data_IF_399864842263
#
_entry.id   IF_399864842263
#
_cell.length_a   1.000
_cell.length_b   1.000
_cell.length_c   1.000
_cell.angle_alpha   90.00
_cell.angle_beta   90.00
_cell.angle_gamma   90.00
#
_symmetry.space_group_name_H-M   'P 1'
#
loop_
_entity.id
_entity.type
_entity.pdbx_description
1 polymer ?
#
# COMPACT_ATOMS: atom_id res chain seq x y z
N UNK A 1 10.36 19.40 38.09
CA UNK A 1 10.77 18.85 36.66
C UNK A 1 9.45 19.18 36.24
N UNK A 2 8.94 19.91 35.58
CA UNK A 2 7.60 19.89 34.93
C UNK A 2 7.19 18.96 34.13
N UNK A 3 6.19 18.21 34.31
CA UNK A 3 5.52 16.97 33.53
C UNK A 3 5.41 17.06 31.95
N UNK A 4 6.31 16.68 31.55
CA UNK A 4 6.67 17.28 29.94
C UNK A 4 5.32 16.87 29.32
N UNK A 5 4.54 15.69 30.13
CA UNK A 5 2.70 15.59 29.34
C UNK A 5 2.55 17.23 29.74
N UNK A 6 2.07 17.82 30.06
CA UNK A 6 1.39 18.92 30.51
C UNK A 6 1.95 20.07 29.70
N UNK A 7 3.15 20.27 29.17
CA UNK A 7 3.73 20.94 27.97
C UNK A 7 3.20 20.28 26.67
N UNK A 8 3.00 19.18 26.64
CA UNK A 8 2.98 18.85 25.47
C UNK A 8 1.22 19.08 25.16
N UNK A 9 0.40 18.83 26.17
CA UNK A 9 -1.23 18.79 25.89
C UNK A 9 -1.29 20.80 25.99
N UNK A 10 -0.73 21.55 26.49
CA UNK A 10 -0.67 23.28 26.34
C UNK A 10 -0.26 23.29 24.69
N UNK A 11 0.86 22.53 24.26
CA UNK A 11 1.11 23.08 22.91
C UNK A 11 0.07 22.55 22.06
N UNK A 12 -0.35 21.54 22.05
CA UNK A 12 -1.49 21.25 21.04
C UNK A 12 -2.56 21.80 21.26
N UNK A 13 -3.03 22.24 22.06
CA UNK A 13 -4.55 23.24 22.43
C UNK A 13 -3.99 24.28 22.04
N UNK A 14 -2.59 24.88 21.81
CA UNK A 14 -2.13 26.35 21.30
C UNK A 14 -2.51 26.10 19.85
N UNK A 15 -1.69 24.85 19.15
CA UNK A 15 -1.89 24.72 17.63
C UNK A 15 -2.99 25.02 17.23
N UNK A 16 -4.42 24.10 18.02
CA UNK A 16 -5.73 23.90 17.18
C UNK A 16 -6.22 25.15 17.57
N UNK A 17 -6.09 26.56 17.97
CA UNK A 17 -6.15 28.02 18.06
C UNK A 17 -5.56 29.18 17.29
N UNK A 18 -4.46 28.39 16.92
CA UNK A 18 -3.67 29.54 15.89
C UNK A 18 -4.17 29.50 14.67
N UNK A 19 -4.88 30.14 14.08
CA UNK A 19 -5.18 30.47 13.36
C UNK A 19 -3.75 30.53 11.91
N UNK A 20 -2.25 30.12 12.33
CA UNK A 20 -1.24 30.25 11.43
C UNK A 20 -1.01 28.68 11.29
N UNK A 21 -1.47 27.57 12.36
CA UNK A 21 -1.57 26.49 12.60
C UNK A 21 -2.61 25.76 11.77
N UNK A 22 -2.40 25.50 10.41
CA UNK A 22 -3.41 24.35 9.58
C UNK A 22 -3.04 23.00 9.35
N UNK A 23 -3.40 21.95 10.56
CA UNK A 23 -3.20 20.34 9.84
C UNK A 23 -3.26 20.46 8.43
N UNK A 24 -2.57 20.25 7.52
CA UNK A 24 -2.78 20.29 6.04
C UNK A 24 -3.15 18.61 5.31
N UNK A 25 -4.25 18.49 5.07
CA UNK A 25 -4.66 17.30 4.58
C UNK A 25 -5.53 16.30 5.38
N UNK A 26 -6.20 16.99 6.51
CA UNK A 26 -6.89 16.73 8.09
C UNK A 26 -7.97 15.53 7.35
N UNK A 27 -8.64 15.73 6.13
CA UNK A 27 -9.34 14.98 6.00
C UNK A 27 -8.89 13.66 5.45
N UNK A 28 -7.47 13.33 5.43
CA UNK A 28 -7.35 11.98 4.80
C UNK A 28 -6.81 11.54 6.14
N UNK A 29 -6.70 11.97 7.39
CA UNK A 29 -5.98 11.60 8.46
C UNK A 29 -7.24 10.29 8.72
N UNK A 30 -6.26 8.87 9.51
CA UNK A 30 -7.45 7.61 9.30
C UNK A 30 -8.17 7.16 8.39
N UNK A 31 -8.01 7.71 7.39
CA UNK A 31 -8.33 6.67 6.41
C UNK A 31 -7.74 5.68 5.89
N UNK A 32 -8.31 4.60 5.57
CA UNK A 32 -7.79 3.25 5.31
C UNK A 32 -7.37 3.19 3.76
N UNK A 33 -6.16 2.95 3.05
CA UNK A 33 -5.86 2.60 2.03
C UNK A 33 -4.93 1.77 1.60
N UNK A 34 -4.13 2.16 0.69
CA UNK A 34 -2.48 1.08 0.32
C UNK A 34 -1.67 1.62 0.83
N UNK A 35 -0.32 0.58 1.14
CA UNK A 35 0.84 1.52 1.11
C UNK A 35 1.72 0.80 0.50
N UNK A 36 3.12 1.34 0.60
CA UNK A 36 4.31 0.49 0.17
C UNK A 36 5.44 0.80 0.80
N UNK A 37 6.46 0.12 0.41
CA UNK A 37 7.55 0.22 1.49
C UNK A 37 8.38 1.24 0.27
N UNK A 38 9.09 2.39 0.87
CA UNK A 38 9.91 3.48 0.11
C UNK A 38 10.92 2.97 0.06
N UNK A 39 11.64 2.00 0.89
CA UNK A 39 12.87 1.23 0.66
C UNK A 39 12.90 -0.13 0.02
N UNK A 40 12.54 -0.20 -0.64
CA UNK A 40 12.86 -1.75 -1.22
C UNK A 40 14.27 -2.73 -0.97
N UNK A 41 14.37 -3.88 -1.12
CA UNK A 41 15.50 -4.90 -1.48
C UNK A 41 15.82 -5.65 -2.67
N UNK A 42 14.45 -6.28 -3.05
CA UNK A 42 14.39 -7.33 -3.86
C UNK A 42 13.38 -7.02 -4.52
N UNK A 43 12.66 -7.55 -4.33
CA UNK A 43 10.92 -6.85 -4.92
C UNK A 43 10.10 -5.56 -3.94
N UNK A 44 9.24 -5.26 -4.43
CA UNK A 44 8.44 -4.46 -4.63
C UNK A 44 7.18 -4.95 -3.21
N UNK A 45 7.21 -4.36 -1.98
CA UNK A 45 5.59 -4.92 -1.56
C UNK A 45 4.89 -4.06 -0.99
N UNK A 46 3.56 -4.09 -1.46
CA UNK A 46 2.44 -3.15 -1.07
C UNK A 46 1.64 -3.96 0.22
N UNK A 47 0.86 -3.02 0.43
CA UNK A 47 -0.01 -3.49 1.95
C UNK A 47 -1.13 -2.34 1.98
N UNK A 48 -2.56 -3.29 2.50
CA UNK A 48 -3.13 -2.75 3.23
C UNK A 48 -3.20 -1.69 4.37
N UNK A 49 -3.18 -0.50 4.17
CA UNK A 49 -2.96 0.59 5.58
C UNK A 49 -3.92 0.68 6.00
N UNK A 50 -3.96 0.57 7.38
CA UNK A 50 -5.13 0.79 8.49
C UNK A 50 -5.04 2.50 8.89
N UNK A 51 -6.40 2.66 9.45
CA UNK A 51 -6.33 4.01 9.79
C UNK A 51 -4.88 4.34 10.73
N UNK A 52 -4.31 5.14 10.57
CA UNK A 52 -2.72 5.49 10.71
C UNK A 52 -3.10 7.63 10.09
N UNK A 53 -1.80 7.61 11.31
CA UNK A 53 -1.59 9.64 9.83
C UNK A 53 -0.74 9.00 9.15
N UNK A 54 -0.51 9.77 7.97
CA UNK A 54 0.45 9.34 6.92
C UNK A 54 2.14 10.39 7.04
N UNK A 55 2.97 9.59 6.73
CA UNK A 55 4.22 10.06 6.46
C UNK A 55 4.32 10.15 5.29
N UNK A 56 6.15 11.11 4.74
CA UNK A 56 6.28 10.59 3.29
C UNK A 56 6.70 9.30 2.94
N UNK A 57 7.41 8.47 3.91
CA UNK A 57 8.08 7.44 3.68
C UNK A 57 6.75 6.18 4.03
N UNK A 58 5.65 6.34 4.46
CA UNK A 58 4.59 6.20 4.33
C UNK A 58 3.48 5.88 3.98
N UNK A 59 3.54 6.29 2.73
CA UNK A 59 2.50 7.41 1.67
C UNK A 59 1.31 6.18 1.37
N UNK A 60 0.11 7.08 1.58
CA UNK A 60 -1.14 6.58 1.78
C UNK A 60 -1.89 6.62 0.16
N UNK A 61 -1.82 5.73 -0.62
CA UNK A 61 -2.87 6.10 -1.83
C UNK A 61 -4.56 5.63 -1.47
N UNK A 62 -5.76 6.44 -1.84
CA UNK A 62 -6.72 5.73 -1.60
C UNK A 62 -7.84 5.95 -3.12
N UNK A 63 -8.17 4.57 -2.88
CA UNK A 63 -9.39 4.86 -4.31
C UNK A 63 -10.02 5.72 -4.52
N UNK A 64 -10.65 6.32 -5.45
CA UNK A 64 -11.53 7.30 -5.97
C UNK A 64 -12.41 6.89 -6.71
N UNK A 65 -12.22 5.46 -6.80
CA UNK A 65 -12.93 4.69 -8.31
C UNK A 65 -13.33 3.40 -7.72
N UNK A 66 -14.22 2.82 -8.01
CA UNK A 66 -14.73 1.07 -7.60
C UNK A 66 -14.20 0.31 -8.94
N UNK A 67 -13.94 0.84 -10.41
CA UNK A 67 -13.06 0.29 -11.52
C UNK A 67 -11.85 -0.16 -11.33
N UNK A 68 -11.46 -0.10 -10.29
CA UNK A 68 -10.21 -0.14 -9.95
C UNK A 68 -9.68 -0.47 -8.47
N UNK A 69 -10.12 -1.67 -7.59
CA UNK A 69 -10.02 -1.81 -6.20
C UNK A 69 -8.66 -1.74 -5.72
N UNK A 70 -8.53 -1.64 -4.65
CA UNK A 70 -6.95 -1.14 -3.87
C UNK A 70 -6.66 -2.66 -4.04
N UNK A 71 -7.44 -3.55 -3.98
CA UNK A 71 -6.51 -5.22 -3.84
C UNK A 71 -6.26 -5.41 -4.86
N UNK A 72 -6.37 -5.09 -6.20
CA UNK A 72 -6.35 -5.42 -7.31
C UNK A 72 -4.59 -4.56 -7.72
N UNK A 73 -4.48 -3.58 -7.07
CA UNK A 73 -3.31 -2.52 -7.24
C UNK A 73 -2.54 -2.94 -6.37
N UNK A 74 -3.04 -3.52 -5.05
CA UNK A 74 -1.68 -3.99 -4.11
C UNK A 74 -1.27 -5.42 -4.67
N UNK A 75 -2.41 -6.70 -5.45
CA UNK A 75 -1.78 -7.44 -6.04
C UNK A 75 -0.50 -6.91 -6.75
N UNK A 76 -1.26 -6.42 -7.64
CA UNK A 76 -0.31 -6.12 -8.87
C UNK A 76 1.29 -5.43 -8.43
N UNK A 77 1.87 -4.44 -7.52
CA UNK A 77 2.48 -4.15 -6.81
C UNK A 77 3.13 -4.99 -6.77
N UNK A 78 2.73 -6.48 -5.86
CA UNK A 78 2.97 -7.03 -5.29
C UNK A 78 4.07 -8.27 -6.28
N UNK A 79 3.77 -8.40 -7.54
CA UNK A 79 4.10 -8.87 -8.04
C UNK A 79 5.79 -8.98 -8.60
N UNK A 80 6.05 -10.12 -8.94
CA UNK A 80 7.28 -10.05 -9.39
C UNK A 80 7.61 -9.73 -11.03
N UNK A 81 6.30 -9.68 -11.31
CA UNK A 81 6.94 -8.91 -13.34
C UNK A 81 7.04 -7.47 -12.32
N UNK A 82 6.18 -6.71 -11.77
CA UNK A 82 5.90 -4.99 -11.64
C UNK A 82 7.23 -5.04 -11.24
N UNK A 83 7.96 -5.37 -10.18
CA UNK A 83 8.93 -5.38 -9.50
C UNK A 83 9.86 -5.03 -10.61
N UNK A 84 9.85 -6.28 -11.60
CA UNK A 84 11.40 -5.91 -12.48
C UNK A 84 11.09 -5.33 -13.44
N UNK A 85 9.74 -4.85 -14.16
CA UNK A 85 9.50 -3.68 -14.51
C UNK A 85 9.68 -2.60 -13.97
N UNK A 86 9.77 -2.12 -12.93
CA UNK A 86 10.17 -0.92 -12.28
C UNK A 86 11.61 -0.59 -11.84
N UNK A 87 12.26 -1.72 -12.05
CA UNK A 87 13.73 -1.82 -11.75
C UNK A 87 14.28 -1.57 -13.05
N UNK A 88 13.86 -2.39 -14.50
CA UNK A 88 14.08 -2.22 -15.72
C UNK A 88 14.37 -0.37 -16.24
N UNK A 89 13.07 -0.29 -16.31
CA UNK A 89 12.30 0.76 -17.17
C UNK A 89 12.25 2.12 -16.35
N UNK A 90 11.84 1.90 -15.09
CA UNK A 90 11.27 3.01 -14.32
C UNK A 90 12.75 3.83 -13.78
N UNK A 91 13.19 2.81 -12.67
CA UNK A 91 13.58 3.68 -11.31
C UNK A 91 14.36 2.46 -10.62
N UNK A 92 15.89 2.04 -11.20
CA UNK A 92 16.47 0.76 -10.79
C UNK A 92 17.55 1.16 -9.29
N UNK A 93 16.82 2.55 -8.52
CA UNK A 93 17.05 2.31 -7.32
C UNK A 93 16.35 2.12 -6.30
N UNK A 94 16.70 2.10 -5.14
CA UNK A 94 15.88 1.08 -4.18
C UNK A 94 15.06 1.96 -3.05
N UNK A 95 14.67 2.87 -3.65
CA UNK A 95 13.42 3.75 -3.61
C UNK A 95 12.37 4.11 -4.39
N UNK A 96 11.12 3.33 -4.03
CA UNK A 96 10.16 3.63 -4.67
C UNK A 96 8.91 4.76 -4.37
N UNK A 97 8.70 5.71 -5.76
CA UNK A 97 8.36 6.94 -4.82
C UNK A 97 7.15 6.83 -6.09
N UNK A 98 5.65 8.04 -5.16
CA UNK A 98 4.67 8.26 -6.11
C UNK A 98 4.69 8.25 -7.55
N UNK A 99 5.35 9.09 -8.03
CA UNK A 99 6.39 9.11 -9.29
C UNK A 99 6.23 8.25 -10.42
N UNK A 100 6.58 6.78 -9.55
CA UNK A 100 7.33 6.01 -9.92
C UNK A 100 6.22 4.97 -10.20
N UNK A 101 5.36 5.06 -9.09
CA UNK A 101 4.00 4.46 -9.12
C UNK A 101 2.79 5.08 -10.22
N UNK A 102 3.17 5.84 -10.48
CA UNK A 102 2.30 6.58 -11.99
C UNK A 102 2.46 6.20 -13.25
N UNK A 103 3.79 5.43 -13.54
CA UNK A 103 4.30 4.57 -14.41
C UNK A 103 4.05 3.43 -14.88
N UNK A 104 3.74 2.58 -13.87
CA UNK A 104 3.06 1.10 -13.73
C UNK A 104 1.99 0.69 -14.83
N UNK A 105 2.49 0.20 -15.49
CA UNK A 105 1.05 -0.31 -16.75
C UNK A 105 -0.19 -1.05 -16.01
N UNK A 106 -0.93 -0.26 -15.87
CA UNK A 106 -1.78 -0.94 -14.58
C UNK A 106 -3.32 -1.33 -16.15
N UNK A 107 -3.79 -2.44 -16.50
CA UNK A 107 -5.00 -3.07 -17.24
C UNK A 107 -6.05 -2.48 -16.63
N UNK A 108 -7.47 -2.13 -17.10
CA UNK A 108 -8.53 -1.92 -16.39
C UNK A 108 -8.67 -2.98 -16.29
N UNK A 109 -9.01 -4.02 -14.51
CA UNK A 109 -10.01 -5.17 -14.72
C UNK A 109 -11.23 -5.26 -14.40
N UNK A 110 -11.48 -6.90 -15.41
CA UNK A 110 -12.79 -6.68 -15.03
C UNK A 110 -13.62 -7.22 -13.17
N UNK A 111 -14.45 -7.63 -13.15
CA UNK A 111 -15.11 -7.50 -11.85
C UNK A 111 -14.78 -8.85 -11.43
N UNK A 112 -14.69 -9.97 -12.19
CA UNK A 112 -13.88 -11.09 -11.70
C UNK A 112 -12.76 -10.80 -11.36
N UNK A 113 -11.39 -10.13 -12.19
CA UNK A 113 -10.11 -9.92 -11.73
C UNK A 113 -10.59 -8.82 -10.04
N UNK A 114 -11.23 -7.94 -10.14
CA UNK A 114 -11.29 -7.82 -8.88
C UNK A 114 -11.21 -8.68 -7.87
N UNK A 115 -12.34 -9.70 -7.84
CA UNK A 115 -12.53 -10.54 -6.81
C UNK A 115 -11.67 -11.06 -6.91
N UNK A 116 -10.93 -11.66 -7.77
CA UNK A 116 -9.84 -12.52 -7.40
C UNK A 116 -8.70 -11.85 -6.74
N UNK A 117 -8.34 -10.67 -7.00
CA UNK A 117 -7.67 -9.77 -6.36
C UNK A 117 -7.20 -9.99 -4.62
N UNK A 118 -9.24 -9.80 -4.59
CA UNK A 118 -9.23 -9.62 -3.23
C UNK A 118 -9.18 -11.17 -2.56
N UNK A 119 -9.11 -12.17 -2.97
CA UNK A 119 -9.32 -13.30 -2.25
C UNK A 119 -7.80 -13.47 -2.09
N UNK A 120 -6.80 -13.35 -2.60
CA UNK A 120 -5.02 -13.29 -3.29
C UNK A 120 -4.37 -12.76 -1.34
N UNK A 121 -5.40 -10.71 -1.79
CA UNK A 121 -4.94 -10.29 -0.54
C UNK A 121 -5.86 -10.49 1.02
N UNK A 122 -6.60 -11.11 0.99
CA UNK A 122 -7.14 -11.65 2.30
C UNK A 122 -6.66 -12.81 2.89
N UNK A 123 -6.49 -13.82 2.09
CA UNK A 123 -5.61 -14.87 2.33
C UNK A 123 -4.15 -14.78 2.83
N UNK A 124 -3.67 -13.56 2.18
CA UNK A 124 -1.90 -13.46 2.71
C UNK A 124 -2.15 -12.68 4.15
N UNK A 125 -3.42 -12.06 4.44
CA UNK A 125 -3.84 -11.02 5.38
C UNK A 125 -4.00 -12.20 6.68
N UNK A 126 -4.76 -12.93 6.52
CA UNK A 126 -5.54 -14.18 7.47
C UNK A 126 -3.80 -14.86 7.79
N UNK A 127 -3.10 -15.82 6.55
CA UNK A 127 -1.81 -16.07 7.05
C UNK A 127 -0.78 -15.19 7.67
N UNK A 128 -0.48 -13.91 7.78
CA UNK A 128 -0.01 -13.22 8.43
C UNK A 128 -0.36 -12.87 10.24
N UNK A 129 -2.04 -13.14 9.79
CA UNK A 129 -2.34 -12.73 11.43
C UNK A 129 -2.48 -13.95 12.27
N UNK A 130 -1.96 -15.15 11.29
CA UNK A 130 -1.64 -16.52 11.98
C UNK A 130 -3.22 -17.44 12.19
N UNK A 131 -4.21 -16.58 11.52
CA UNK A 131 -5.24 -17.77 11.27
C UNK A 131 -5.35 -18.39 10.09
N UNK A 132 -4.28 -19.11 9.16
CA UNK A 132 -4.38 -19.43 8.26
C UNK A 132 -4.23 -21.73 8.77
N UNK A 133 -4.70 -22.46 7.44
CA UNK A 133 -4.83 -23.37 7.36
C UNK A 133 -3.29 -24.07 7.48
N UNK A 134 -2.94 -25.15 7.91
CA UNK A 134 -1.60 -25.63 7.95
C UNK A 134 -0.89 -25.72 6.97
N UNK A 135 -1.97 -25.54 5.45
CA UNK A 135 -0.54 -25.97 4.41
C UNK A 135 -0.79 -24.88 3.16
N UNK A 136 -1.21 -23.69 3.97
CA UNK A 136 -1.29 -22.34 3.27
C UNK A 136 0.35 -21.48 3.60
N UNK A 137 0.99 -20.79 2.94
CA UNK A 137 2.19 -19.72 2.62
C UNK A 137 2.50 -18.94 2.27
N UNK A 138 2.97 -18.00 2.42
CA UNK A 138 3.00 -16.77 1.78
C UNK A 138 3.37 -17.01 0.45
N UNK A 139 5.31 -18.03 0.34
CA UNK A 139 4.94 -18.32 -1.15
C UNK A 139 3.92 -19.12 -2.06
N UNK A 140 3.05 -19.67 -1.27
CA UNK A 140 2.23 -20.35 -2.61
C UNK A 140 1.20 -19.49 -2.82
N UNK A 141 0.96 -18.58 -2.60
CA UNK A 141 0.15 -17.32 -2.59
C UNK A 141 1.01 -16.28 -3.89
N UNK A 142 2.76 -15.75 -3.57
CA UNK A 142 3.26 -15.59 -4.23
C UNK A 142 3.19 -16.12 -5.39
N UNK A 143 3.64 -17.16 -5.74
CA UNK A 143 3.84 -17.96 -7.14
C UNK A 143 1.77 -18.09 -7.63
N UNK A 144 1.03 -17.87 -6.94
CA UNK A 144 -0.07 -17.75 -7.58
C UNK A 144 -0.59 -16.27 -8.26
N UNK A 145 -0.13 -15.45 -7.27
CA UNK A 145 -0.20 -14.01 -8.04
C UNK A 145 0.70 -13.80 -8.50
N UNK A 146 2.04 -14.38 -9.00
CA UNK A 146 3.13 -14.38 -9.65
C UNK A 146 2.29 -14.91 -11.73
N UNK A 147 1.86 -15.65 -11.44
CA UNK A 147 0.89 -16.60 -12.56
C UNK A 147 -0.04 -16.44 -12.93
N UNK A 148 -1.04 -15.61 -11.83
CA UNK A 148 -2.06 -14.58 -12.32
C UNK A 148 -1.60 -13.05 -13.19
N UNK A 149 -0.66 -13.17 -12.62
CA UNK A 149 -0.44 -11.61 -13.47
C UNK A 149 0.03 -12.02 -15.22
N UNK A 150 1.31 -12.72 -15.23
CA UNK A 150 1.93 -13.41 -16.27
C UNK A 150 0.88 -13.47 -17.34
N UNK A 151 -0.22 -14.20 -17.06
CA UNK A 151 -1.71 -14.49 -17.92
C UNK A 151 -2.30 -13.52 -18.16
N UNK A 152 -2.55 -12.00 -17.03
CA UNK A 152 -2.92 -10.81 -17.20
C UNK A 152 -2.21 -9.89 -18.73
N UNK A 153 -1.24 -10.32 -18.32
CA UNK A 153 0.12 -9.28 -19.33
C UNK A 153 0.16 -9.76 -20.54
N UNK A 154 0.06 -11.23 -20.59
CA UNK A 154 0.04 -12.37 -21.90
C UNK A 154 1.57 -12.88 -21.51
N UNK A 155 2.39 -12.69 -20.88
CA UNK A 155 3.62 -13.05 -20.66
C UNK A 155 3.76 -14.96 -20.69
#
# INVERSE_FOLDING_TARGET
>A
MVDGKEESINRVQFLKTDPKARYQGYSFYFREGLCWSDINTTFLKCRKKEKSIHDVKSMSIFGVSDLVEEDYIITLINSTFISYYVDNFVNNTQTFQINDARQLPVIIPRKEENEQTVKFVTKAIQIKKGAALANESLDTIQKEVDLYIEKLYHL
#
